data_IF_739149977827
#
_entry.id   IF_739149977827
#
_cell.length_a   1.000
_cell.length_b   1.000
_cell.length_c   1.000
_cell.angle_alpha   90.00
_cell.angle_beta   90.00
_cell.angle_gamma   90.00
#
_symmetry.space_group_name_H-M   'P 1'
#
loop_
_entity.id
_entity.type
_entity.pdbx_description
1 polymer ?
#
# COMPACT_ATOMS: atom_id res chain seq x y z
N UNK A 1 53.25 -6.99 36.67
CA UNK A 1 52.95 -8.28 35.66
C UNK A 1 51.78 -8.07 36.49
N UNK A 2 50.57 -7.34 35.35
CA UNK A 2 49.06 -7.38 35.86
C UNK A 2 48.37 -8.41 35.87
N UNK A 3 47.91 -8.63 37.17
CA UNK A 3 46.55 -9.77 37.06
C UNK A 3 45.56 -9.51 36.18
N UNK A 4 45.17 -9.74 35.43
CA UNK A 4 43.47 -9.31 34.80
C UNK A 4 42.65 -9.84 35.58
N UNK A 5 42.29 -8.43 35.97
CA UNK A 5 41.21 -8.66 36.85
C UNK A 5 39.61 -9.40 36.00
N UNK A 6 38.82 -10.08 37.32
CA UNK A 6 38.02 -10.84 37.06
C UNK A 6 36.93 -10.38 35.46
N UNK A 7 36.89 -8.56 35.80
CA UNK A 7 36.14 -8.10 34.90
C UNK A 7 36.51 -7.96 33.54
N UNK A 8 37.79 -7.56 32.92
CA UNK A 8 38.79 -7.59 31.57
C UNK A 8 38.51 -8.80 30.91
N UNK A 9 38.72 -10.06 31.76
CA UNK A 9 38.73 -11.36 31.36
C UNK A 9 37.10 -11.62 30.81
N UNK A 10 35.56 -11.45 32.06
CA UNK A 10 34.70 -11.36 31.57
C UNK A 10 34.54 -10.35 30.21
N UNK A 11 34.75 -9.22 30.08
CA UNK A 11 34.43 -8.18 28.83
C UNK A 11 35.40 -9.16 27.53
N UNK A 12 36.36 -9.52 27.66
CA UNK A 12 37.48 -9.93 26.47
C UNK A 12 36.34 -11.33 26.12
N UNK A 13 36.14 -11.95 27.22
CA UNK A 13 35.05 -13.28 26.69
C UNK A 13 33.50 -13.11 25.76
N UNK A 14 33.07 -11.96 26.72
CA UNK A 14 31.72 -11.43 26.27
C UNK A 14 31.94 -10.76 24.56
N UNK A 15 33.37 -10.18 24.33
CA UNK A 15 33.38 -9.46 23.02
C UNK A 15 33.09 -9.88 22.02
N UNK A 16 33.62 -11.25 21.82
CA UNK A 16 33.55 -12.28 20.95
C UNK A 16 32.05 -12.39 20.25
N UNK A 17 31.09 -13.02 21.33
CA UNK A 17 29.54 -13.25 21.28
C UNK A 17 29.10 -12.19 20.99
N UNK A 18 28.78 -11.16 21.43
CA UNK A 18 28.57 -9.94 20.91
C UNK A 18 28.90 -9.17 19.77
N UNK A 19 30.09 -9.24 19.38
CA UNK A 19 30.47 -9.01 17.95
C UNK A 19 29.94 -10.16 16.84
N UNK A 20 29.99 -11.46 17.74
CA UNK A 20 29.19 -11.79 16.01
C UNK A 20 27.63 -11.57 15.94
N UNK A 21 26.93 -11.43 17.60
CA UNK A 21 25.66 -11.19 17.37
C UNK A 21 25.62 -9.66 16.19
N UNK A 22 26.36 -8.72 16.79
CA UNK A 22 26.47 -7.50 16.02
C UNK A 22 26.72 -8.10 14.30
N UNK A 23 27.30 -8.52 14.11
CA UNK A 23 27.79 -9.32 12.47
C UNK A 23 26.12 -9.39 11.63
N UNK A 24 25.57 -10.18 12.76
CA UNK A 24 24.29 -10.49 12.57
C UNK A 24 23.06 -9.29 12.10
N UNK A 25 23.59 -8.27 12.06
CA UNK A 25 22.79 -6.96 11.93
C UNK A 25 23.01 -6.69 10.77
N UNK A 26 23.76 -7.03 10.27
CA UNK A 26 24.00 -6.72 8.38
C UNK A 26 23.61 -7.58 7.76
N UNK A 27 23.02 -8.64 7.88
CA UNK A 27 21.83 -9.86 7.78
C UNK A 27 21.05 -9.43 7.74
N UNK A 28 19.79 -8.50 6.81
CA UNK A 28 18.45 -8.51 7.07
C UNK A 28 17.33 -9.44 7.53
N UNK A 29 17.45 -10.77 7.23
CA UNK A 29 16.94 -11.95 7.36
C UNK A 29 16.43 -12.07 9.16
N UNK A 30 18.03 -11.78 9.69
CA UNK A 30 18.53 -12.34 10.58
C UNK A 30 18.54 -11.01 11.91
N UNK A 31 18.39 -9.70 11.45
CA UNK A 31 18.43 -8.67 12.40
C UNK A 31 17.64 -9.02 13.18
N UNK A 32 16.03 -9.22 13.81
CA UNK A 32 15.48 -9.30 14.63
C UNK A 32 15.38 -10.32 15.83
N UNK A 33 16.42 -11.55 15.66
CA UNK A 33 17.43 -12.37 16.34
C UNK A 33 18.30 -12.00 16.51
N UNK A 34 19.21 -11.16 15.88
CA UNK A 34 20.71 -10.50 16.36
C UNK A 34 20.34 -9.85 17.23
N UNK A 35 19.05 -9.09 17.45
CA UNK A 35 18.90 -8.29 18.32
C UNK A 35 18.21 -8.64 19.86
N UNK A 36 17.37 -9.44 19.64
CA UNK A 36 17.07 -10.66 20.52
C UNK A 36 18.39 -10.79 21.49
N UNK A 37 19.15 -11.64 20.76
CA UNK A 37 20.31 -12.21 21.77
C UNK A 37 21.42 -11.25 21.91
N UNK A 38 21.93 -10.18 20.96
CA UNK A 38 22.67 -9.04 21.94
C UNK A 38 21.75 -8.56 22.96
N UNK A 39 20.42 -8.61 22.91
CA UNK A 39 20.05 -7.59 24.57
C UNK A 39 19.98 -9.13 25.47
N UNK A 40 19.47 -10.21 25.02
CA UNK A 40 19.11 -11.58 26.03
C UNK A 40 20.51 -11.67 26.44
N UNK A 41 21.64 -11.82 26.05
CA UNK A 41 23.24 -12.61 26.24
C UNK A 41 23.87 -11.91 27.32
N UNK A 42 23.80 -10.22 27.76
CA UNK A 42 24.06 -9.67 29.12
C UNK A 42 23.17 -10.04 30.15
N UNK A 43 21.87 -10.22 30.06
CA UNK A 43 21.04 -10.16 31.02
C UNK A 43 21.23 -12.12 31.31
N UNK A 44 21.33 -12.73 30.66
CA UNK A 44 21.70 -14.01 31.16
C UNK A 44 22.87 -14.68 31.66
N UNK A 45 23.80 -13.83 31.21
CA UNK A 45 25.32 -13.79 32.19
C UNK A 45 25.03 -13.11 33.38
N UNK A 46 24.07 -12.51 33.63
CA UNK A 46 23.72 -11.88 34.48
C UNK A 46 25.25 -11.27 35.52
N UNK A 47 25.96 -10.22 35.05
CA UNK A 47 27.63 -10.22 35.66
C UNK A 47 27.01 -9.20 36.97
N UNK A 48 27.04 -10.17 38.27
CA UNK A 48 26.71 -10.28 39.35
C UNK A 48 28.48 -10.04 40.42
N UNK A 49 28.92 -8.60 40.99
CA UNK A 49 30.11 -9.19 41.62
C UNK A 49 30.37 -10.00 42.02
N UNK A 50 29.57 -11.34 42.67
CA UNK A 50 29.74 -12.33 43.42
C UNK A 50 30.23 -13.59 42.37
N UNK A 51 31.60 -14.23 42.09
CA UNK A 51 31.97 -14.71 41.29
C UNK A 51 31.84 -16.32 41.23
N UNK A 52 30.23 -16.41 41.56
CA UNK A 52 29.49 -17.87 41.24
C UNK A 52 28.49 -17.68 40.79
N UNK A 53 28.28 -18.22 39.12
CA UNK A 53 26.59 -18.59 38.56
C UNK A 53 26.17 -19.45 39.04
N UNK A 54 24.90 -19.59 40.02
CA UNK A 54 24.44 -20.69 40.26
C UNK A 54 23.25 -21.38 39.38
N UNK A 55 23.91 -22.58 38.94
CA UNK A 55 22.77 -23.42 38.20
C UNK A 55 21.07 -22.96 38.08
N UNK A 56 20.54 -23.04 39.51
CA UNK A 56 19.61 -22.33 39.92
C UNK A 56 19.16 -21.26 39.43
N UNK A 57 19.94 -20.32 39.94
CA UNK A 57 19.27 -19.00 39.36
C UNK A 57 19.43 -18.89 38.42
N UNK A 58 20.65 -19.42 37.15
CA UNK A 58 20.46 -19.63 35.68
C UNK A 58 19.02 -19.60 35.21
N UNK A 59 18.75 -21.04 35.72
CA UNK A 59 17.32 -21.73 35.37
C UNK A 59 16.26 -21.42 35.68
N UNK A 60 16.40 -20.25 37.02
CA UNK A 60 15.21 -19.42 37.38
C UNK A 60 15.11 -18.49 36.61
N UNK A 61 16.01 -17.47 36.16
CA UNK A 61 16.47 -16.46 35.11
C UNK A 61 15.69 -16.59 33.81
N UNK A 62 16.28 -17.75 33.00
CA UNK A 62 16.33 -18.35 31.71
C UNK A 62 15.04 -18.66 31.25
N UNK A 63 14.29 -19.63 32.19
CA UNK A 63 13.18 -20.18 32.14
C UNK A 63 12.12 -19.47 32.08
N UNK A 64 11.56 -18.30 33.12
CA UNK A 64 10.67 -17.25 32.64
C UNK A 64 10.37 -16.40 31.74
N UNK A 65 11.98 -15.70 31.30
CA UNK A 65 12.38 -15.34 29.78
C UNK A 65 12.08 -16.35 28.15
N UNK A 66 12.47 -17.13 28.36
CA UNK A 66 11.76 -18.08 27.48
C UNK A 66 10.85 -18.43 27.42
N UNK A 67 9.66 -19.09 28.07
CA UNK A 67 8.30 -18.81 28.51
C UNK A 67 7.77 -17.30 27.85
N UNK A 68 8.28 -16.28 28.70
CA UNK A 68 7.39 -15.14 27.96
C UNK A 68 7.56 -14.68 26.44
N UNK A 69 8.97 -14.89 26.19
CA UNK A 69 9.10 -14.96 24.78
C UNK A 69 7.99 -16.11 23.76
N UNK A 70 7.88 -17.34 24.34
CA UNK A 70 6.76 -17.82 23.70
C UNK A 70 5.75 -17.72 23.55
N UNK A 71 4.87 -17.48 24.90
CA UNK A 71 3.94 -16.75 24.90
C UNK A 71 3.35 -15.35 24.39
N UNK A 72 4.61 -14.41 24.27
CA UNK A 72 4.03 -13.27 23.42
C UNK A 72 4.25 -13.62 21.57
N UNK A 73 5.16 -14.37 21.28
CA UNK A 73 5.16 -14.98 19.94
C UNK A 73 3.44 -15.74 19.85
N UNK A 74 2.94 -16.74 20.88
CA UNK A 74 1.92 -17.39 20.43
C UNK A 74 0.57 -16.02 20.51
N UNK A 75 0.83 -15.51 21.39
CA UNK A 75 -0.51 -14.20 21.19
C UNK A 75 -0.21 -13.25 20.38
N UNK A 76 0.84 -13.27 19.45
CA UNK A 76 0.88 -12.73 18.38
C UNK A 76 -0.07 -13.18 17.07
N UNK A 77 0.87 -14.50 16.87
CA UNK A 77 -0.04 -15.31 16.32
C UNK A 77 -1.79 -15.89 16.35
N UNK A 78 -1.98 -15.54 17.40
CA UNK A 78 -3.25 -15.84 17.51
C UNK A 78 -4.36 -15.11 17.66
N UNK A 79 -4.35 -13.79 17.91
CA UNK A 79 -4.78 -12.51 18.02
C UNK A 79 -4.59 -11.52 17.05
N UNK A 80 -3.44 -11.68 16.21
CA UNK A 80 -2.94 -11.09 14.76
C UNK A 80 -2.30 -11.96 13.83
N UNK A 81 -3.39 -12.91 13.61
CA UNK A 81 -2.83 -13.43 12.04
C UNK A 81 -2.90 -12.22 11.92
N UNK A 82 -1.68 -12.16 10.32
CA UNK A 82 -0.89 -11.50 9.59
C UNK A 82 -1.12 -12.12 8.56
N UNK A 83 -3.08 -11.64 7.90
CA UNK A 83 -3.35 -12.04 6.65
C UNK A 83 -2.68 -11.18 5.87
N UNK A 84 -2.08 -11.53 5.04
CA UNK A 84 -1.87 -10.68 3.62
C UNK A 84 -2.63 -10.73 2.46
N UNK A 85 -3.48 -11.43 2.55
CA UNK A 85 -4.42 -11.70 1.87
C UNK A 85 -5.15 -10.53 1.55
N UNK A 86 -5.96 -10.66 3.61
CA UNK A 86 -7.16 -9.70 3.55
C UNK A 86 -6.42 -8.01 3.60
N UNK A 87 -4.84 -7.82 3.43
CA UNK A 87 -4.39 -6.75 3.70
C UNK A 87 -4.23 -5.73 2.41
N UNK A 88 -3.82 -7.01 1.42
CA UNK A 88 -4.22 -6.33 0.26
C UNK A 88 -5.49 -6.24 -0.96
N UNK A 89 -6.50 -6.56 0.32
CA UNK A 89 -7.84 -6.85 -0.85
C UNK A 89 -8.41 -5.20 0.22
N UNK A 90 -8.08 -5.06 1.72
CA UNK A 90 -8.39 -4.07 2.39
C UNK A 90 -7.72 -2.64 0.96
N UNK A 91 -6.51 -2.80 1.01
CA UNK A 91 -5.80 -1.55 0.31
C UNK A 91 -6.91 -1.70 -1.37
N UNK A 92 -6.67 -2.50 -1.47
CA UNK A 92 -7.64 -2.34 -3.04
C UNK A 92 -8.92 -1.93 -2.61
N UNK A 93 -9.89 -1.74 -1.84
CA UNK A 93 -11.10 -1.70 -1.59
C UNK A 93 -11.28 0.22 -0.92
N UNK A 94 -9.84 0.56 -0.37
CA UNK A 94 -9.62 1.47 0.33
C UNK A 94 -9.44 2.99 -1.32
N UNK A 95 -8.81 2.00 -2.53
CA UNK A 95 -8.32 2.68 -3.52
C UNK A 95 -9.73 3.05 -4.24
N UNK A 96 -10.13 2.11 -4.31
CA UNK A 96 -11.98 2.34 -4.86
C UNK A 96 -12.50 3.24 -4.19
N UNK A 97 -12.43 2.81 -2.79
CA UNK A 97 -13.38 3.66 -1.98
C UNK A 97 -13.16 5.71 -1.64
N UNK A 98 -11.82 5.47 -2.63
CA UNK A 98 -11.33 7.01 -2.19
C UNK A 98 -11.38 7.60 -3.98
N UNK A 99 -11.66 6.77 -5.21
CA UNK A 99 -11.81 7.15 -6.55
C UNK A 99 -13.58 7.28 -5.99
N UNK A 100 -14.70 6.29 -5.49
CA UNK A 100 -15.82 6.98 -5.18
C UNK A 100 -15.83 8.21 -4.74
N UNK A 101 -15.20 8.50 -3.52
CA UNK A 101 -15.35 9.96 -2.33
C UNK A 101 -14.88 11.04 -3.54
N UNK A 102 -14.17 10.82 -4.14
CA UNK A 102 -13.39 11.97 -5.42
C UNK A 102 -14.49 11.88 -5.89
N UNK A 103 -15.26 11.37 -6.57
CA UNK A 103 -16.07 11.42 -7.75
C UNK A 103 -17.33 12.11 -6.96
N UNK A 104 -18.14 11.70 -5.37
CA UNK A 104 -18.78 11.83 -5.26
C UNK A 104 -19.15 13.64 -3.97
N UNK A 105 -17.81 13.42 -3.49
CA UNK A 105 -17.92 14.75 -2.86
C UNK A 105 -18.11 16.22 -3.25
N UNK A 106 -18.84 16.92 -2.60
CA UNK A 106 -19.20 18.02 -3.86
C UNK A 106 -17.72 19.26 -2.86
N UNK A 107 -16.92 19.05 -1.91
CA UNK A 107 -16.08 20.26 -1.94
C UNK A 107 -15.03 19.37 -2.66
N UNK A 108 -14.29 20.19 -4.06
CA UNK A 108 -13.19 19.57 -4.63
C UNK A 108 -11.72 19.01 -3.56
N UNK A 109 -11.20 17.86 -3.61
CA UNK A 109 -10.03 17.33 -2.72
C UNK A 109 -8.87 17.94 -3.45
N UNK A 110 -7.63 18.52 -2.57
CA UNK A 110 -6.68 19.22 -3.41
C UNK A 110 -5.90 17.87 -3.88
N UNK A 111 -5.44 18.02 -5.16
CA UNK A 111 -4.52 17.18 -5.88
C UNK A 111 -3.12 16.57 -5.05
N UNK A 112 -2.68 17.19 -4.11
CA UNK A 112 -1.47 16.73 -2.77
C UNK A 112 -2.44 16.10 -2.47
N UNK A 113 -3.66 15.40 -1.64
CA UNK A 113 -4.31 15.41 -0.81
C UNK A 113 -4.29 13.72 -1.56
N UNK A 114 -5.05 12.95 -2.69
CA UNK A 114 -4.41 12.36 -3.86
C UNK A 114 -3.34 11.43 -3.78
N UNK A 115 -2.19 12.58 -4.01
CA UNK A 115 -0.99 12.35 -4.52
C UNK A 115 -0.73 11.57 -3.11
N UNK A 116 -0.63 12.07 -1.96
CA UNK A 116 -0.29 11.50 -0.10
C UNK A 116 -0.98 10.56 -0.17
N UNK A 117 -2.29 10.08 -0.20
CA UNK A 117 -2.90 8.98 -0.40
C UNK A 117 -2.50 7.59 -1.39
N UNK A 118 -1.71 8.04 -1.78
CA UNK A 118 -1.45 7.11 -3.27
C UNK A 118 -0.12 6.51 -2.88
N UNK A 119 0.50 7.53 -2.08
CA UNK A 119 2.29 7.61 -1.42
C UNK A 119 2.32 6.87 -0.40
N UNK A 120 1.41 6.69 0.59
CA UNK A 120 0.71 6.04 1.55
C UNK A 120 1.12 4.49 1.42
N UNK A 121 -0.27 4.29 0.28
CA UNK A 121 -0.47 3.21 -0.10
C UNK A 121 1.05 2.06 -1.10
N UNK A 122 1.40 2.97 -1.28
CA UNK A 122 2.61 2.70 -1.93
C UNK A 122 3.88 2.05 -0.77
N UNK A 123 4.27 3.08 -0.36
CA UNK A 123 4.79 2.84 1.22
C UNK A 123 4.22 1.34 1.78
N UNK A 124 3.36 1.33 1.91
CA UNK A 124 2.69 0.82 2.55
C UNK A 124 2.89 -1.01 2.09
N UNK A 125 2.70 -1.02 0.49
CA UNK A 125 2.84 -1.96 -0.38
C UNK A 125 4.55 -2.63 -0.30
N UNK A 126 5.19 -1.28 -0.29
CA UNK A 126 6.74 -1.33 -0.74
C UNK A 126 7.51 -2.26 1.13
N UNK A 127 6.77 -1.47 1.95
CA UNK A 127 7.69 -2.28 3.51
C UNK A 127 6.76 -3.70 3.76
N UNK A 128 5.82 -4.01 2.63
CA UNK A 128 4.81 -5.36 3.34
C UNK A 128 5.26 -6.56 2.45
N UNK A 129 6.41 -6.25 1.58
CA UNK A 129 6.67 -7.39 0.63
C UNK A 129 8.36 -7.54 0.72
N UNK A 130 8.88 -8.81 1.44
CA UNK A 130 10.26 -8.82 1.80
C UNK A 130 10.93 -9.68 0.54
N UNK A 131 10.01 -9.96 -0.38
CA UNK A 131 10.56 -9.98 -2.03
C UNK A 131 10.42 -9.01 -2.86
N UNK A 132 10.91 -8.39 -3.28
CA UNK A 132 10.84 -7.03 -4.24
C UNK A 132 10.82 -7.97 -5.80
N UNK A 133 10.66 -9.24 -6.12
CA UNK A 133 10.30 -9.29 -7.52
C UNK A 133 9.29 -10.42 -7.53
N UNK A 134 8.41 -10.07 -6.79
CA UNK A 134 7.01 -10.52 -7.00
C UNK A 134 5.94 -9.64 -8.30
N UNK A 135 6.25 -10.35 -9.16
CA UNK A 135 4.67 -9.68 -10.47
C UNK A 135 3.73 -9.43 -9.94
N UNK A 136 3.23 -9.78 -8.87
CA UNK A 136 2.15 -9.46 -8.04
C UNK A 136 2.18 -8.19 -7.71
N UNK A 137 3.44 -7.36 -7.06
CA UNK A 137 3.52 -6.52 -6.45
C UNK A 137 4.14 -5.51 -7.67
N UNK A 138 4.25 -5.74 -8.89
CA UNK A 138 4.13 -4.69 -9.72
C UNK A 138 2.98 -4.54 -10.60
N UNK A 139 2.11 -5.51 -10.55
CA UNK A 139 0.74 -5.18 -10.92
C UNK A 139 -0.08 -4.47 -9.69
N UNK A 140 0.32 -4.53 -8.51
CA UNK A 140 -0.70 -3.84 -7.67
C UNK A 140 0.04 -2.11 -7.58
N UNK A 141 1.22 -2.02 -7.72
CA UNK A 141 2.24 -0.89 -7.75
C UNK A 141 1.43 0.15 -9.27
N UNK A 142 1.28 -0.82 -10.25
CA UNK A 142 0.65 -0.47 -11.24
C UNK A 142 -0.91 -0.27 -11.13
N UNK A 143 -1.60 -0.78 -10.61
CA UNK A 143 -2.96 -0.47 -10.32
C UNK A 143 -2.92 1.20 -8.87
N UNK A 144 -1.86 1.13 -7.79
CA UNK A 144 -1.74 2.26 -7.33
C UNK A 144 -2.09 3.26 -8.11
N UNK A 145 -1.15 2.98 -8.98
CA UNK A 145 -0.66 4.14 -10.28
C UNK A 145 -1.72 4.52 -10.75
N UNK A 146 -2.49 3.78 -11.70
CA UNK A 146 -3.41 4.00 -12.25
C UNK A 146 -5.12 4.65 -11.40
N UNK A 147 -4.75 4.02 -10.24
CA UNK A 147 -5.64 4.83 -9.44
C UNK A 147 -5.26 6.21 -8.94
N UNK A 148 -3.77 6.62 -9.39
CA UNK A 148 -3.84 8.01 -8.42
C UNK A 148 -4.33 8.61 -9.62
N UNK A 149 -4.20 7.88 -11.21
CA UNK A 149 -4.15 8.95 -12.48
C UNK A 149 -5.27 9.16 -12.56
N UNK A 150 -6.36 7.93 -12.72
CA UNK A 150 -7.95 8.25 -12.42
C UNK A 150 -7.98 9.20 -11.56
N UNK A 151 -7.71 9.09 -10.28
CA UNK A 151 -8.46 10.41 -9.30
C UNK A 151 -8.33 12.04 -9.80
N UNK A 152 -6.85 11.86 -10.06
CA UNK A 152 -6.36 13.41 -10.91
C UNK A 152 -6.99 13.70 -12.21
N UNK A 153 -7.54 13.22 -12.85
CA UNK A 153 -8.48 13.27 -14.02
C UNK A 153 -9.90 13.40 -13.75
N UNK A 154 -10.32 12.49 -12.77
CA UNK A 154 -11.83 12.96 -12.15
C UNK A 154 -11.38 14.10 -12.03
N UNK A 155 -10.43 14.78 -10.64
CA UNK A 155 -10.40 16.52 -10.16
C UNK A 155 -10.52 17.17 -11.62
N UNK A 156 -9.58 16.85 -12.64
CA UNK A 156 -9.23 17.88 -13.70
C UNK A 156 -10.73 18.05 -13.92
N UNK A 157 -11.76 16.72 -14.83
CA UNK A 157 -12.73 16.72 -14.93
C UNK A 157 -14.16 17.30 -14.59
N UNK A 158 -13.68 17.21 -12.52
CA UNK A 158 -14.20 18.46 -11.94
C UNK A 158 -14.48 19.97 -12.56
N UNK A 159 -13.02 20.23 -11.94
CA UNK A 159 -13.02 21.47 -12.11
C UNK A 159 -13.72 22.01 -14.09
N UNK A 160 -13.64 21.59 -14.89
CA UNK A 160 -13.92 21.50 -15.90
C UNK A 160 -15.56 21.55 -16.28
N UNK A 161 -16.21 21.19 -15.43
CA UNK A 161 -17.57 20.87 -15.59
C UNK A 161 -18.25 21.79 -14.68
N UNK A 162 -17.28 22.87 -13.45
CA UNK A 162 -17.50 23.39 -12.34
C UNK A 162 -17.31 24.95 -13.48
N UNK A 163 -16.44 24.97 -14.72
CA UNK A 163 -16.57 25.87 -15.21
C UNK A 163 -17.82 26.32 -16.24
N UNK A 164 -18.58 25.41 -16.40
CA UNK A 164 -19.86 25.94 -17.08
C UNK A 164 -19.38 25.90 -18.25
N UNK A 165 -18.18 25.66 -19.12
CA UNK A 165 -18.24 26.40 -20.68
C UNK A 165 -18.36 25.01 -21.61
N UNK A 166 -18.75 23.71 -21.11
CA UNK A 166 -19.32 22.92 -21.65
C UNK A 166 -20.31 22.92 -22.23
N UNK A 167 -20.73 22.72 -23.67
CA UNK A 167 -22.13 22.53 -24.45
C UNK A 167 -22.73 21.26 -23.54
N UNK A 168 -24.45 21.39 -23.16
CA UNK A 168 -25.20 20.90 -22.52
C UNK A 168 -24.93 19.37 -23.11
N UNK A 169 -24.73 19.02 -24.16
CA UNK A 169 -25.04 17.70 -24.34
C UNK A 169 -23.23 16.83 -23.86
N UNK A 170 -22.31 17.51 -24.12
CA UNK A 170 -20.65 17.18 -23.77
C UNK A 170 -21.18 17.27 -22.15
N UNK A 171 -21.56 17.98 -21.52
CA UNK A 171 -21.64 18.58 -20.04
C UNK A 171 -22.40 16.95 -18.99
N UNK A 172 -23.40 16.65 -19.55
CA UNK A 172 -24.49 15.25 -19.61
C UNK A 172 -23.66 14.37 -19.42
N UNK A 173 -23.08 14.00 -20.66
CA UNK A 173 -22.04 12.87 -20.86
C UNK A 173 -21.58 12.79 -20.04
N UNK A 174 -20.01 13.70 -19.86
CA UNK A 174 -19.28 13.96 -18.51
C UNK A 174 -19.48 13.30 -17.08
N UNK A 175 -21.06 14.21 -17.13
CA UNK A 175 -21.81 14.26 -15.50
C UNK A 175 -21.93 12.48 -15.74
N UNK A 176 -22.90 12.28 -16.29
CA UNK A 176 -23.50 10.55 -16.56
C UNK A 176 -21.80 9.78 -16.14
N UNK A 177 -21.07 10.07 -16.89
CA UNK A 177 -19.50 8.98 -16.49
C UNK A 177 -19.47 9.42 -14.90
N UNK A 178 -19.41 10.76 -14.52
CA UNK A 178 -19.17 11.42 -12.97
C UNK A 178 -20.47 10.09 -12.04
N UNK A 179 -21.08 10.19 -12.54
CA UNK A 179 -22.50 9.60 -11.64
C UNK A 179 -22.26 8.15 -11.48
N UNK A 180 -22.14 7.56 -12.30
CA UNK A 180 -21.21 6.19 -12.83
C UNK A 180 -20.11 5.71 -11.58
N UNK A 181 -19.08 6.97 -11.68
CA UNK A 181 -17.37 6.79 -10.85
C UNK A 181 -18.34 6.61 -9.56
N UNK A 182 -19.12 7.67 -9.27
CA UNK A 182 -19.61 7.59 -8.20
C UNK A 182 -19.74 6.28 -7.41
N UNK A 183 -20.77 5.61 -8.63
CA UNK A 183 -21.25 4.00 -7.70
C UNK A 183 -20.19 2.80 -7.76
N UNK A 184 -19.03 3.40 -8.51
CA UNK A 184 -17.84 2.61 -8.74
C UNK A 184 -17.85 1.69 -7.48
N UNK A 185 -17.91 0.26 -7.52
CA UNK A 185 -17.76 -0.38 -6.30
C UNK A 185 -16.43 -1.72 -7.00
N UNK A 186 -16.29 -1.75 -7.74
CA UNK A 186 -15.75 -2.91 -8.36
C UNK A 186 -16.24 -4.54 -7.92
N UNK A 187 -17.32 -4.81 -6.59
CA UNK A 187 -17.61 -5.98 -6.41
C UNK A 187 -18.69 -6.10 -7.05
N UNK A 188 -19.24 -6.47 -8.10
CA UNK A 188 -19.82 -6.90 -9.13
C UNK A 188 -20.09 -6.72 -10.19
N UNK A 189 -19.79 -8.84 -11.01
CA UNK A 189 -18.72 -8.58 -12.20
C UNK A 189 -19.92 -7.89 -13.62
N UNK A 190 -20.10 -6.64 -13.19
CA UNK A 190 -21.02 -6.27 -14.43
C UNK A 190 -20.84 -4.19 -14.02
N UNK A 191 -20.68 -3.83 -12.71
CA UNK A 191 -20.23 -2.46 -12.33
C UNK A 191 -19.16 -2.33 -13.30
N UNK A 192 -18.05 -2.60 -13.06
CA UNK A 192 -16.68 -2.20 -13.60
C UNK A 192 -17.16 -1.94 -15.20
N UNK A 193 -17.84 -2.94 -15.84
CA UNK A 193 -17.96 -2.86 -17.05
C UNK A 193 -19.03 -2.24 -17.84
N UNK A 194 -20.25 -1.30 -16.77
CA UNK A 194 -20.97 -0.46 -16.99
C UNK A 194 -20.28 0.94 -16.86
N UNK A 195 -18.90 1.28 -16.26
CA UNK A 195 -18.25 2.57 -15.84
C UNK A 195 -17.41 2.67 -17.14
N UNK A 196 -16.76 1.09 -17.36
CA UNK A 196 -16.15 1.56 -18.98
C UNK A 196 -16.77 2.21 -20.22
N UNK A 197 -17.56 1.09 -20.46
CA UNK A 197 -19.04 1.42 -21.39
C UNK A 197 -19.37 3.16 -21.16
N UNK A 198 -19.49 3.50 -19.93
CA UNK A 198 -20.15 4.75 -19.97
C UNK A 198 -18.77 5.73 -20.46
N UNK A 199 -17.61 5.75 -19.83
CA UNK A 199 -16.78 6.09 -20.55
C UNK A 199 -16.29 6.15 -21.55
N UNK A 200 -16.75 5.04 -22.36
CA UNK A 200 -16.25 5.12 -23.94
C UNK A 200 -17.21 5.61 -24.63
N UNK A 201 -18.84 5.80 -23.83
CA UNK A 201 -19.79 6.28 -24.86
C UNK A 201 -19.96 7.88 -24.33
N UNK A 202 -18.81 8.04 -23.50
CA UNK A 202 -18.67 9.79 -23.34
C UNK A 202 -17.79 10.05 -24.21
N UNK A 203 -16.43 9.54 -24.40
CA UNK A 203 -15.83 9.72 -25.20
C UNK A 203 -15.70 9.74 -26.96
N UNK A 204 -16.79 8.77 -27.04
CA UNK A 204 -17.32 9.09 -28.81
C UNK A 204 -18.05 10.23 -28.97
N UNK A 205 -18.92 10.25 -27.75
CA UNK A 205 -19.71 11.53 -28.01
C UNK A 205 -18.91 12.82 -27.68
N UNK A 206 -18.11 13.09 -27.29
CA UNK A 206 -17.55 14.31 -27.25
C UNK A 206 -16.68 14.21 -28.59
N UNK A 207 -15.69 13.56 -29.08
CA UNK A 207 -15.08 13.40 -30.22
C UNK A 207 -15.66 13.92 -31.68
N UNK A 208 -17.06 13.36 -31.55
CA UNK A 208 -18.15 13.56 -32.95
C UNK A 208 -18.40 15.25 -32.59
N UNK A 209 -18.75 15.81 -31.54
CA UNK A 209 -19.00 17.19 -30.74
C UNK A 209 -17.60 18.31 -31.53
N UNK A 210 -16.63 17.19 -31.63
CA UNK A 210 -15.40 18.22 -31.04
C UNK A 210 -15.57 18.93 -33.24
N UNK A 211 -15.73 17.84 -33.50
CA UNK A 211 -15.81 18.31 -35.25
C UNK A 211 -16.52 19.28 -35.85
N UNK A 212 -18.22 18.98 -35.00
CA UNK A 212 -18.73 20.24 -35.47
C UNK A 212 -18.43 21.56 -34.77
N UNK A 213 -17.97 21.57 -33.79
CA UNK A 213 -17.95 22.83 -32.86
C UNK A 213 -17.44 24.07 -33.76
N UNK A 214 -17.29 25.08 -33.81
CA UNK A 214 -17.18 26.09 -34.08
C UNK A 214 -16.30 27.13 -33.37
N UNK A 215 -16.36 27.29 -32.19
CA UNK A 215 -16.25 28.08 -30.97
C UNK A 215 -14.67 27.77 -30.62
N UNK A 216 -13.78 28.52 -30.46
CA UNK A 216 -12.07 28.13 -30.53
C UNK A 216 -11.86 27.48 -28.64
N UNK A 217 -12.94 28.66 -27.76
CA UNK A 217 -12.56 28.42 -26.51
C UNK A 217 -13.02 27.34 -25.79
N UNK A 218 -14.42 27.09 -26.14
CA UNK A 218 -15.19 25.74 -26.06
C UNK A 218 -14.43 24.38 -26.69
N UNK A 219 -14.12 24.45 -28.25
CA UNK A 219 -13.45 23.47 -28.17
C UNK A 219 -11.90 22.59 -27.57
N UNK A 220 -11.15 24.17 -26.89
CA UNK A 220 -10.14 23.70 -25.83
C UNK A 220 -10.35 23.09 -25.12
N UNK A 221 -11.59 23.28 -23.97
CA UNK A 221 -12.17 22.74 -23.05
C UNK A 221 -12.65 21.58 -23.19
N UNK A 222 -13.62 21.27 -24.57
CA UNK A 222 -13.83 20.07 -24.41
C UNK A 222 -12.45 19.01 -25.03
N UNK A 223 -11.24 19.36 -25.12
CA UNK A 223 -10.56 18.67 -25.62
C UNK A 223 -9.74 18.29 -24.30
N UNK A 224 -9.80 19.16 -23.41
CA UNK A 224 -9.29 18.86 -22.37
C UNK A 224 -10.20 17.97 -21.52
N UNK A 225 -11.23 17.99 -21.66
CA UNK A 225 -12.44 16.79 -20.83
C UNK A 225 -11.90 15.87 -21.85
N UNK A 226 -11.82 15.40 -23.15
CA UNK A 226 -11.78 14.41 -24.02
C UNK A 226 -10.42 13.77 -23.57
N UNK A 227 -9.24 14.32 -23.03
CA UNK A 227 -7.90 14.25 -22.71
C UNK A 227 -8.01 13.26 -21.79
N UNK A 228 -8.37 13.52 -19.97
CA UNK A 228 -9.02 13.09 -19.02
C UNK A 228 -9.69 12.01 -19.28
N UNK A 229 -10.90 11.70 -20.02
CA UNK A 229 -11.83 10.91 -20.41
C UNK A 229 -11.13 9.32 -21.37
N UNK A 230 -9.99 9.91 -22.02
CA UNK A 230 -9.39 9.06 -22.69
C UNK A 230 -8.24 8.39 -21.74
N UNK A 231 -7.39 9.03 -20.58
CA UNK A 231 -6.81 8.38 -20.23
C UNK A 231 -7.57 8.17 -18.99
N UNK A 232 -8.64 8.07 -18.30
CA UNK A 232 -8.95 7.20 -17.32
C UNK A 232 -9.67 5.91 -18.71
N UNK A 233 -10.55 6.39 -19.12
CA UNK A 233 -10.50 4.86 -20.10
C UNK A 233 -9.55 3.81 -20.23
N UNK A 234 -8.09 4.55 -21.05
CA UNK A 234 -6.82 3.47 -21.07
C UNK A 234 -6.49 2.97 -20.10
N UNK A 235 -6.44 3.54 -18.68
CA UNK A 235 -6.20 3.33 -17.39
C UNK A 235 -7.20 2.52 -17.03
N UNK A 236 -8.21 2.26 -16.69
CA UNK A 236 -9.58 1.27 -16.72
C UNK A 236 -9.06 -0.32 -17.28
N UNK A 237 -9.27 0.05 -18.98
CA UNK A 237 -8.42 -0.95 -19.81
C UNK A 237 -7.48 -1.40 -19.54
N UNK A 238 -6.20 -1.07 -19.33
CA UNK A 238 -5.04 -1.83 -19.09
C UNK A 238 -4.95 -2.43 -17.45
N UNK A 239 -5.91 -1.85 -16.35
CA UNK A 239 -5.52 -2.24 -15.09
C UNK A 239 -6.81 -2.83 -14.93
N UNK A 240 -7.50 -3.92 -15.82
CA UNK A 240 -8.92 -4.12 -15.56
C UNK A 240 -8.79 -5.57 -14.38
N UNK A 241 -8.18 -6.53 -14.64
CA UNK A 241 -7.78 -7.00 -13.59
C UNK A 241 -7.78 -6.48 -11.90
N UNK A 242 -6.72 -5.32 -11.72
CA UNK A 242 -6.89 -4.97 -10.53
C UNK A 242 -8.10 -4.06 -10.10
N UNK A 243 -9.43 -3.47 -10.91
CA UNK A 243 -10.25 -2.46 -10.97
C UNK A 243 -11.12 -3.72 -10.97
N UNK A 244 -11.63 -4.56 -11.31
CA UNK A 244 -12.36 -5.43 -11.43
C UNK A 244 -12.51 -5.96 -10.26
N UNK A 245 -13.17 -5.97 -8.82
CA UNK A 245 -13.60 -6.65 -7.65
C UNK A 245 -14.04 -8.00 -7.73
N UNK A 246 -14.24 -8.69 -8.07
CA UNK A 246 -15.35 -9.62 -8.72
C UNK A 246 -14.69 -10.87 -8.45
N UNK A 247 -13.17 -10.72 -8.51
CA UNK A 247 -11.97 -11.91 -8.44
C UNK A 247 -11.17 -11.96 -7.23
N UNK A 248 -11.16 -13.07 -6.14
CA UNK A 248 -10.13 -12.63 -5.48
C UNK A 248 -8.33 -12.73 -6.65
N UNK A 249 -7.90 -11.16 -6.00
CA UNK A 249 -6.74 -10.89 -7.20
C UNK A 249 -5.66 -11.86 -6.87
N UNK A 250 -5.16 -12.49 -7.92
CA UNK A 250 -4.23 -13.69 -7.96
C UNK A 250 -3.83 -14.42 -7.11
N UNK A 251 -5.33 -14.92 -6.68
CA UNK A 251 -4.90 -16.50 -5.73
C UNK A 251 -4.64 -17.47 -6.64
N UNK A 252 -4.63 -17.59 -8.31
CA UNK A 252 -3.94 -18.53 -8.96
C UNK A 252 -2.60 -18.64 -9.52
N UNK A 253 -1.83 -17.18 -9.20
CA UNK A 253 -0.69 -17.07 -9.54
C UNK A 253 0.02 -17.77 -8.07
N UNK A 254 -0.02 -18.48 -7.17
CA UNK A 254 0.24 -19.27 -6.18
C UNK A 254 -0.34 -20.32 -6.09
N UNK A 255 -1.18 -21.34 -6.40
CA UNK A 255 -1.40 -22.29 -6.32
C UNK A 255 -0.63 -23.41 -7.38
#
# INVERSE_FOLDING_TARGET
MAQPTTYEMLAMCLSIPMLLGGLAFAYVPLVLAAVAYNLFLPILVGPLNQGRMDEIMYFNTALPLLLAMVFAMWMYRVFLPFDPNGLRWDMRLNILRGLRRLASQRVPELPSEVVGRSVDGFVRLSTMTPDKKSFVLNRYLSGVLSGMTIGLNVLRLRAILAQGVLPPGAQRATQAMMNRMQRFTGRYGGQYGRTARATHLAVQYLVQREQVETNLSVRLEMLRALASLRVIETELEQNRDFFDASSPYLDKAFS
#
